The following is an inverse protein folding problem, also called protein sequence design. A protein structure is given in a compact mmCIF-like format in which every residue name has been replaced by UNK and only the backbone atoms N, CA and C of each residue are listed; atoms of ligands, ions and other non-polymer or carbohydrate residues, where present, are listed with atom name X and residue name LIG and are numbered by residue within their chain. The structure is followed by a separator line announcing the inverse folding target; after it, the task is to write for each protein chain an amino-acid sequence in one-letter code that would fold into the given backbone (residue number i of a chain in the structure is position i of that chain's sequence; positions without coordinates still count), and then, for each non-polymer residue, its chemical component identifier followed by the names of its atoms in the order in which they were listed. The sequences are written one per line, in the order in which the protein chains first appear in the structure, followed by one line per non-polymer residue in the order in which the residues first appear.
data_IF_972252395758
#
_entry.id   IF_972252395758
#
_cell.length_a   1.000
_cell.length_b   1.000
_cell.length_c   1.000
_cell.angle_alpha   90.00
_cell.angle_beta   90.00
_cell.angle_gamma   90.00
#
_symmetry.space_group_name_H-M   'P 1'
#
loop_
_entity.id
_entity.type
_entity.pdbx_description
1 polymer ?
#
# COMPACT_ATOMS: atom_id res chain seq x y z
N UNK A 1 -6.18 55.11 47.82
CA UNK A 1 -4.70 55.18 46.78
C UNK A 1 -3.77 54.23 47.43
N UNK A 2 -3.35 53.08 47.36
CA UNK A 2 -2.90 52.84 46.25
C UNK A 2 -3.08 51.88 45.58
N UNK A 3 -3.64 51.79 44.44
CA UNK A 3 -3.07 50.14 43.40
C UNK A 3 -3.25 49.03 43.83
N UNK A 4 -4.72 48.34 43.32
CA UNK A 4 -5.20 46.89 42.85
C UNK A 4 -4.45 46.37 41.33
N UNK A 5 -3.15 46.01 41.31
CA UNK A 5 -2.65 45.36 39.64
C UNK A 5 -3.01 43.80 39.34
N UNK A 6 -4.16 44.10 38.75
CA UNK A 6 -4.28 42.37 38.48
C UNK A 6 -3.96 42.52 37.21
N UNK A 7 -2.67 41.43 37.80
CA UNK A 7 -1.71 40.55 36.57
C UNK A 7 -3.17 39.50 35.70
N UNK A 8 -3.76 39.46 34.93
CA UNK A 8 -4.22 38.56 34.01
C UNK A 8 -3.23 37.76 33.16
N UNK A 9 -2.15 36.81 33.42
CA UNK A 9 -1.71 35.76 32.90
C UNK A 9 -2.20 35.33 32.08
N UNK A 10 -2.70 36.22 31.00
CA UNK A 10 -2.89 34.69 29.92
C UNK A 10 -2.13 33.69 29.08
N UNK A 11 -1.96 33.01 29.65
CA UNK A 11 -1.42 31.68 29.69
C UNK A 11 -2.21 31.01 28.25
N UNK A 12 -1.02 31.17 27.17
CA UNK A 12 -1.03 30.85 25.74
C UNK A 12 -0.62 29.12 26.59
N UNK A 13 -1.59 28.51 25.90
CA UNK A 13 -1.55 26.83 25.98
C UNK A 13 -1.01 26.74 24.56
N UNK A 14 0.39 26.56 24.30
CA UNK A 14 0.74 26.19 23.10
C UNK A 14 0.26 24.91 23.25
N UNK A 15 -1.06 24.12 22.28
CA UNK A 15 -1.38 23.02 22.63
C UNK A 15 0.34 22.37 21.85
N UNK A 16 0.59 21.26 22.35
CA UNK A 16 1.64 20.44 21.26
C UNK A 16 0.93 20.06 20.35
N UNK A 17 1.28 20.32 19.15
CA UNK A 17 1.43 19.88 17.98
C UNK A 17 1.54 18.18 18.49
N UNK A 18 0.07 17.29 18.24
CA UNK A 18 0.51 15.51 18.81
C UNK A 18 1.07 15.27 17.94
N UNK A 19 2.38 14.77 17.53
CA UNK A 19 3.11 14.15 16.29
C UNK A 19 1.94 12.97 16.33
N UNK A 20 1.29 12.78 14.55
CA UNK A 20 0.79 12.14 14.19
C UNK A 20 2.12 10.49 14.68
N UNK A 21 2.58 10.01 15.39
CA UNK A 21 3.61 8.98 15.67
C UNK A 21 2.17 7.75 15.46
N UNK A 22 3.17 6.70 14.94
CA UNK A 22 2.17 5.71 14.40
C UNK A 22 1.43 5.14 15.48
N UNK A 23 0.80 4.59 15.39
CA UNK A 23 -0.50 3.94 16.58
C UNK A 23 -0.43 2.40 15.96
N UNK A 24 0.34 1.36 16.91
CA UNK A 24 0.37 0.23 16.40
C UNK A 24 -0.79 -0.56 17.14
N UNK A 25 -1.79 -0.63 16.34
CA UNK A 25 -3.59 -2.00 17.13
C UNK A 25 -3.24 -2.88 16.48
N UNK A 26 -3.84 -3.83 17.67
CA UNK A 26 -4.42 -5.25 16.65
C UNK A 26 -5.43 -5.10 16.60
N UNK A 27 -6.08 -6.07 15.95
CA UNK A 27 -7.61 -5.91 15.08
C UNK A 27 -7.73 -7.69 14.52
N UNK A 28 -9.31 -7.64 15.27
CA UNK A 28 -9.45 -8.83 15.36
C UNK A 28 -9.98 -9.37 13.73
N UNK A 29 -9.58 -9.70 12.82
CA UNK A 29 -10.09 -9.82 11.70
C UNK A 29 -11.85 -10.48 11.60
N UNK A 30 -11.91 -11.34 12.06
CA UNK A 30 -12.70 -12.80 12.44
C UNK A 30 -11.60 -14.07 12.67
N UNK A 31 -12.88 -15.41 12.40
CA UNK A 31 -11.62 -16.62 12.74
C UNK A 31 -10.70 -16.87 13.63
N UNK A 32 -10.89 -15.83 14.87
CA UNK A 32 -9.58 -15.52 15.95
C UNK A 32 -8.58 -15.71 15.26
N UNK A 33 -8.52 -15.14 14.19
CA UNK A 33 -7.21 -14.23 13.41
C UNK A 33 -7.14 -12.62 14.30
N UNK A 34 -6.16 -12.58 14.89
CA UNK A 34 -5.66 -11.15 15.58
C UNK A 34 -4.65 -10.76 14.40
N UNK A 35 -4.17 -9.43 13.82
CA UNK A 35 -3.23 -8.45 13.11
C UNK A 35 -3.41 -7.89 13.38
N UNK A 36 -1.89 -7.18 13.63
CA UNK A 36 -0.91 -5.97 13.91
C UNK A 36 -1.37 -5.17 12.58
N UNK A 37 -1.81 -4.01 12.93
CA UNK A 37 -2.38 -3.08 12.11
C UNK A 37 -1.62 -1.34 12.72
N UNK A 38 -0.29 -0.80 11.90
CA UNK A 38 0.72 0.21 11.80
C UNK A 38 -0.42 1.32 11.28
N UNK A 39 -1.11 2.11 11.85
CA UNK A 39 -1.87 3.74 11.62
C UNK A 39 -1.24 4.78 11.84
N UNK A 40 -1.33 5.39 10.25
CA UNK A 40 -1.35 7.00 10.64
C UNK A 40 -2.00 7.81 10.18
N UNK A 41 -2.66 7.75 10.95
CA UNK A 41 -4.51 8.76 10.81
C UNK A 41 -4.18 10.50 10.06
N UNK A 42 -5.56 10.59 8.93
CA UNK A 42 -5.28 11.61 9.17
C UNK A 42 -6.50 11.97 8.51
N UNK A 43 -7.05 13.12 8.13
CA UNK A 43 -8.67 14.10 8.10
C UNK A 43 -8.96 13.56 6.57
N UNK A 44 -8.40 13.44 5.75
CA UNK A 44 -8.70 13.34 3.95
C UNK A 44 -9.65 12.04 3.93
N UNK A 45 -9.54 12.39 2.32
CA UNK A 45 -10.76 11.46 1.34
C UNK A 45 -10.55 10.18 1.78
N UNK A 46 -9.25 9.81 1.40
CA UNK A 46 -8.52 8.67 0.84
C UNK A 46 -7.61 8.17 2.00
N UNK A 47 -8.00 6.57 2.25
CA UNK A 47 -7.31 5.65 3.08
C UNK A 47 -6.20 4.71 1.81
N UNK A 48 -5.02 4.64 2.35
CA UNK A 48 -4.15 3.35 1.46
C UNK A 48 -3.99 2.54 2.57
N UNK A 49 -4.49 0.80 2.01
CA UNK A 49 -4.21 0.10 3.06
C UNK A 49 -2.79 -0.88 2.31
N UNK A 50 -2.04 -0.92 3.13
CA UNK A 50 -0.80 -1.18 2.90
C UNK A 50 -0.67 -2.90 3.13
N UNK A 51 -0.01 -3.43 2.40
CA UNK A 51 0.44 -4.97 2.86
C UNK A 51 2.11 -5.17 1.82
N UNK A 52 2.80 -4.51 2.85
CA UNK A 52 4.32 -4.57 2.44
C UNK A 52 4.48 -6.23 2.44
N UNK A 53 6.38 -5.92 2.29
CA UNK A 53 6.71 -7.78 2.26
C UNK A 53 7.28 -8.34 3.01
N UNK A 54 7.40 -7.05 4.36
CA UNK A 54 8.49 -6.91 5.59
C UNK A 54 8.03 -7.04 6.90
N UNK A 55 6.49 -7.59 7.32
CA UNK A 55 6.21 -7.23 8.58
C UNK A 55 5.16 -6.37 8.97
N UNK A 56 5.63 -5.02 7.56
CA UNK A 56 4.89 -3.74 8.10
C UNK A 56 6.08 -3.00 8.68
N UNK A 57 7.26 -3.38 8.82
CA UNK A 57 7.87 -2.76 10.09
C UNK A 57 8.76 -1.88 9.32
N UNK A 58 8.87 -1.67 7.82
CA UNK A 58 9.58 -0.91 7.02
C UNK A 58 10.09 0.29 7.53
N UNK A 59 11.09 0.76 7.76
CA UNK A 59 11.77 2.34 8.00
C UNK A 59 11.14 3.35 6.94
N UNK A 60 11.57 3.16 5.45
CA UNK A 60 11.10 3.80 4.64
C UNK A 60 9.28 3.76 4.28
N UNK A 61 9.02 2.65 4.54
CA UNK A 61 7.26 3.29 4.30
C UNK A 61 6.80 3.61 5.66
N UNK A 62 7.20 3.71 6.70
CA UNK A 62 7.07 4.39 8.34
C UNK A 62 6.62 5.71 7.66
N UNK A 63 8.12 6.60 7.30
CA UNK A 63 8.48 7.91 6.93
C UNK A 63 7.49 8.08 6.04
N UNK A 64 7.41 7.51 5.07
CA UNK A 64 6.32 7.48 4.43
C UNK A 64 4.63 7.97 4.66
N UNK A 65 4.64 7.06 5.32
CA UNK A 65 2.92 6.91 6.16
C UNK A 65 2.70 8.02 6.98
N UNK A 66 3.65 8.71 7.59
CA UNK A 66 3.93 9.92 8.23
C UNK A 66 3.89 11.27 7.73
N UNK A 67 4.51 11.17 6.61
CA UNK A 67 4.58 12.63 5.40
C UNK A 67 3.38 11.98 5.00
N UNK A 68 3.17 11.57 4.48
CA UNK A 68 1.26 11.32 3.94
C UNK A 68 0.16 11.83 4.85
N UNK A 69 0.17 11.02 5.56
CA UNK A 69 -0.86 11.53 6.87
C UNK A 69 -0.38 12.60 7.56
N UNK A 70 0.52 13.70 7.19
CA UNK A 70 0.04 14.85 7.16
C UNK A 70 -0.06 15.71 5.85
N UNK A 71 -0.22 15.24 4.97
CA UNK A 71 -0.75 15.72 3.77
C UNK A 71 -2.16 15.39 3.24
N UNK A 72 -2.65 14.47 4.77
CA UNK A 72 -4.54 14.08 4.56
C UNK A 72 -4.55 12.67 4.16
N UNK A 73 -3.32 12.18 3.57
CA UNK A 73 -3.85 10.94 3.21
C UNK A 73 -3.60 9.92 4.30
N UNK A 74 -4.25 8.96 4.85
CA UNK A 74 -4.54 8.02 6.07
C UNK A 74 -3.90 6.60 5.13
N UNK A 75 -2.92 6.36 6.18
CA UNK A 75 -1.89 5.46 6.34
C UNK A 75 -2.09 4.34 7.11
N UNK A 76 -3.01 2.46 6.39
CA UNK A 76 -2.63 1.46 7.57
C UNK A 76 -1.93 0.36 6.99
N UNK A 77 -0.97 0.05 7.81
CA UNK A 77 -0.15 -0.74 7.24
C UNK A 77 -0.06 -2.08 8.17
N UNK A 78 -0.52 -3.51 7.27
CA UNK A 78 -1.10 -4.71 7.53
C UNK A 78 0.29 -5.69 7.74
N UNK A 79 -0.11 -6.46 8.87
CA UNK A 79 1.31 -7.53 9.23
C UNK A 79 0.58 -8.99 9.01
N UNK A 80 0.16 -8.95 7.21
CA UNK A 80 -0.36 -9.95 7.34
C UNK A 80 0.51 -11.52 7.42
N UNK A 81 1.54 -11.56 7.34
CA UNK A 81 2.94 -12.55 7.67
C UNK A 81 2.74 -12.90 9.76
N UNK A 82 2.57 -11.86 10.21
CA UNK A 82 2.87 -12.22 11.37
C UNK A 82 0.95 -12.80 12.21
N UNK A 83 0.24 -12.07 11.27
CA UNK A 83 -1.60 -12.45 11.71
C UNK A 83 -1.31 -14.37 11.18
N UNK A 84 -0.79 -15.00 10.72
CA UNK A 84 -0.51 -16.09 10.26
C UNK A 84 0.97 -16.90 11.11
N UNK A 85 1.99 -16.15 11.87
CA UNK A 85 3.25 -16.83 12.00
C UNK A 85 3.91 -17.54 11.07
N UNK A 86 3.83 -16.68 9.84
CA UNK A 86 4.55 -17.16 8.62
C UNK A 86 6.17 -16.07 8.58
N UNK A 87 7.17 -16.92 8.33
CA UNK A 87 8.44 -16.16 7.89
C UNK A 87 8.00 -15.52 6.40
N UNK A 88 9.45 -14.13 6.73
CA UNK A 88 9.20 -13.02 5.38
C UNK A 88 9.94 -13.92 4.36
N UNK A 89 8.84 -14.20 3.36
CA UNK A 89 9.18 -14.79 2.29
C UNK A 89 8.41 -15.23 1.83
N UNK A 90 9.34 -14.94 0.10
CA UNK A 90 8.32 -14.87 -1.22
C UNK A 90 7.03 -16.06 -1.06
N UNK A 91 7.24 -17.45 -0.66
CA UNK A 91 6.24 -18.47 -0.64
C UNK A 91 5.50 -18.37 0.64
N UNK A 92 5.83 -17.45 1.51
CA UNK A 92 4.72 -17.11 2.26
C UNK A 92 3.63 -16.44 2.04
N UNK A 93 3.81 -15.31 1.24
CA UNK A 93 3.29 -14.51 0.64
C UNK A 93 2.31 -15.35 -0.46
N UNK A 94 2.51 -15.85 -0.86
CA UNK A 94 2.24 -16.84 -2.86
C UNK A 94 1.39 -17.63 -1.55
N UNK A 95 1.52 -18.28 -0.52
CA UNK A 95 0.37 -19.10 0.47
C UNK A 95 -0.73 -18.35 0.40
N UNK A 96 -0.30 -16.88 1.01
CA UNK A 96 -2.14 -16.09 1.57
C UNK A 96 -2.92 -16.23 0.01
N UNK A 97 -4.26 -16.32 0.27
CA UNK A 97 -5.25 -16.36 0.05
C UNK A 97 -6.11 -15.33 -0.11
N UNK A 98 -5.48 -13.87 0.84
CA UNK A 98 -5.82 -12.90 0.40
C UNK A 98 -7.20 -12.68 1.38
N UNK A 99 -7.82 -13.95 1.87
CA UNK A 99 -8.97 -13.53 2.86
C UNK A 99 -8.68 -12.29 4.17
N UNK A 100 -7.35 -11.93 5.01
CA UNK A 100 -7.35 -11.16 5.58
C UNK A 100 -7.31 -10.07 5.10
N UNK A 101 -6.59 -9.42 3.39
CA UNK A 101 -7.13 -8.30 2.84
C UNK A 101 -8.42 -7.83 2.89
N UNK A 102 -9.24 -9.14 2.13
CA UNK A 102 -10.86 -8.81 2.26
C UNK A 102 -11.28 -8.66 3.53
N UNK A 103 -10.89 -9.37 4.62
CA UNK A 103 -11.33 -8.80 5.83
C UNK A 103 -11.04 -7.56 6.33
N UNK A 104 -9.97 -7.06 5.91
CA UNK A 104 -9.21 -5.47 6.56
C UNK A 104 -10.23 -4.64 5.76
N UNK A 105 -10.25 -4.86 4.19
CA UNK A 105 -11.36 -3.98 3.48
C UNK A 105 -12.38 -4.00 3.97
N UNK A 106 -12.97 -5.01 4.53
CA UNK A 106 -14.30 -4.88 4.95
C UNK A 106 -14.02 -3.73 6.36
N UNK A 107 -13.02 -4.15 7.37
CA UNK A 107 -13.03 -3.14 8.60
C UNK A 107 -12.92 -1.75 8.15
N UNK A 108 -12.07 -1.77 6.65
CA UNK A 108 -12.34 -0.36 6.77
C UNK A 108 -12.92 0.24 6.48
N UNK A 109 -14.16 -0.67 5.35
CA UNK A 109 -15.18 0.11 5.14
C UNK A 109 -16.31 0.17 6.06
N UNK A 110 -16.51 -0.46 7.62
CA UNK A 110 -16.98 -0.27 8.29
C UNK A 110 -17.02 0.93 9.25
N UNK A 111 -15.60 1.11 9.46
CA UNK A 111 -14.89 2.05 10.36
C UNK A 111 -15.02 3.70 9.60
N UNK A 112 -14.83 3.99 8.04
CA UNK A 112 -14.89 4.94 7.43
C UNK A 112 -15.50 4.79 6.16
N UNK A 113 -15.79 6.13 5.77
CA UNK A 113 -16.70 6.35 4.44
C UNK A 113 -14.44 6.50 3.27
N UNK A 114 -14.12 6.74 3.17
CA UNK A 114 -12.92 6.95 2.78
C UNK A 114 -12.72 6.21 1.56
N UNK A 115 -11.93 6.59 0.56
CA UNK A 115 -12.00 6.35 -0.69
C UNK A 115 -10.86 5.07 -0.48
N UNK A 116 -10.93 3.74 -0.55
CA UNK A 116 -10.00 3.04 -0.47
C UNK A 116 -8.72 2.09 -1.19
N UNK A 117 -7.50 2.57 -1.22
CA UNK A 117 -6.33 1.77 -2.45
C UNK A 117 -5.81 1.15 -1.93
N UNK A 118 -5.62 0.27 -2.43
CA UNK A 118 -4.39 -0.95 -1.71
C UNK A 118 -2.55 -0.57 -2.59
N UNK A 119 -2.04 -0.17 -1.78
CA UNK A 119 -0.57 -0.27 -1.97
C UNK A 119 0.14 -1.55 -1.19
N UNK A 120 0.76 -2.35 -2.29
CA UNK A 120 1.08 -3.43 -2.37
C UNK A 120 3.04 -3.25 -3.25
N UNK A 121 4.12 -4.08 -2.26
CA UNK A 121 5.50 -4.63 -2.79
C UNK A 121 5.73 -5.65 -2.97
N UNK A 122 6.36 -5.76 -4.34
CA UNK A 122 6.77 -6.92 -4.75
C UNK A 122 5.59 -8.35 -4.85
N UNK A 123 6.16 -9.30 -3.51
CA UNK A 123 5.08 -10.22 -3.39
C UNK A 123 3.92 -9.99 -2.40
N UNK A 124 3.73 -9.07 -1.57
CA UNK A 124 2.46 -8.77 -1.64
C UNK A 124 1.31 -8.17 -2.09
N UNK A 125 1.70 -7.99 -3.41
CA UNK A 125 0.71 -7.48 -4.30
C UNK A 125 -0.48 -8.96 -4.58
N UNK A 126 0.11 -10.25 -4.48
CA UNK A 126 -0.35 -11.43 -4.42
C UNK A 126 -1.40 -11.34 -3.57
N UNK A 127 -1.21 -11.35 -2.46
CA UNK A 127 -2.56 -11.33 -1.43
C UNK A 127 -3.84 -10.18 -1.73
N UNK A 128 -2.52 -9.05 -1.96
CA UNK A 128 -3.41 -7.37 -2.35
C UNK A 128 -4.64 -7.96 -3.14
N UNK A 129 -3.63 -8.16 -4.31
CA UNK A 129 -4.91 -8.82 -5.43
C UNK A 129 -5.85 -9.52 -5.10
N UNK A 130 -6.13 -10.50 -4.36
CA UNK A 130 -6.49 -11.85 -4.39
C UNK A 130 -7.81 -11.43 -3.38
N UNK A 131 -7.13 -10.32 -2.45
CA UNK A 131 -8.50 -9.84 -1.06
C UNK A 131 -8.70 -9.21 -1.87
N UNK A 132 -8.52 -7.82 -2.61
CA UNK A 132 -9.37 -6.79 -3.70
C UNK A 132 -10.58 -7.62 -4.54
N UNK A 133 -10.28 -9.07 -5.07
CA UNK A 133 -11.21 -9.83 -5.99
C UNK A 133 -12.20 -10.40 -4.99
N UNK A 134 -11.93 -11.04 -4.11
CA UNK A 134 -12.72 -11.63 -3.06
C UNK A 134 -13.88 -10.02 -2.48
N UNK A 135 -13.33 -9.15 -1.89
CA UNK A 135 -14.53 -8.08 -1.53
C UNK A 135 -14.61 -7.77 -2.74
N UNK A 136 -14.86 -7.45 -4.04
CA UNK A 136 -15.62 -7.06 -5.28
C UNK A 136 -16.59 -8.31 -5.47
N UNK A 137 -16.37 -9.71 -5.27
CA UNK A 137 -17.08 -10.35 -5.79
C UNK A 137 -18.27 -10.93 -4.09
N UNK A 138 -17.75 -10.22 -2.62
CA UNK A 138 -18.77 -10.37 -1.77
C UNK A 138 -19.67 -8.99 -1.64
N UNK A 139 -19.43 -7.95 -2.15
CA UNK A 139 -19.99 -6.61 -2.10
C UNK A 139 -19.78 -5.71 -3.58
N UNK A 140 -20.23 -6.55 -4.61
CA UNK A 140 -20.15 -5.79 -6.08
C UNK A 140 -20.84 -4.56 -6.18
N UNK A 141 -21.52 -3.62 -5.15
CA UNK A 141 -21.95 -2.62 -4.75
C UNK A 141 -21.20 -1.68 -4.63
N UNK A 142 -20.70 -2.36 -3.69
CA UNK A 142 -19.45 -1.11 -2.63
C UNK A 142 -18.12 -0.75 -3.69
N UNK A 143 -18.65 0.95 -3.87
CA UNK A 143 -17.23 0.92 -4.99
C UNK A 143 -16.17 2.07 -4.51
N UNK A 144 -16.02 1.64 -2.63
CA UNK A 144 -15.09 2.44 -1.86
C UNK A 144 -13.85 2.08 -2.35
N UNK A 145 -13.98 0.52 -2.62
CA UNK A 145 -12.26 0.29 -3.64
C UNK A 145 -11.52 0.96 -4.66
N UNK A 146 -10.90 1.98 -4.68
CA UNK A 146 -11.13 2.61 -5.89
C UNK A 146 -9.75 2.24 -6.84
N UNK A 147 -8.84 1.16 -6.26
CA UNK A 147 -8.09 0.73 -7.12
C UNK A 147 -6.26 0.25 -6.12
N UNK A 148 -5.62 0.01 -6.93
CA UNK A 148 -4.12 -0.52 -6.64
C UNK A 148 -3.09 0.64 -7.25
N UNK A 149 -1.95 0.93 -6.08
CA UNK A 149 -0.74 1.19 -6.14
C UNK A 149 0.45 0.18 -6.21
N UNK A 150 0.96 -0.82 -7.20
CA UNK A 150 1.47 -1.53 -6.89
C UNK A 150 3.19 -1.39 -7.48
N UNK A 151 4.27 -1.63 -6.40
CA UNK A 151 5.79 -1.34 -6.26
C UNK A 151 6.20 -2.73 -7.00
N UNK A 152 7.09 -2.87 -7.99
CA UNK A 152 7.81 -3.82 -8.18
C UNK A 152 6.88 -5.31 -8.17
N UNK A 153 5.54 -5.33 -8.74
CA UNK A 153 4.88 -6.52 -8.27
C UNK A 153 5.46 -8.17 -8.95
N UNK A 154 5.72 -8.98 -8.23
CA UNK A 154 5.72 -9.93 -8.31
C UNK A 154 4.75 -10.99 -8.16
N UNK A 155 4.08 -11.27 -9.51
CA UNK A 155 2.66 -11.32 -9.82
C UNK A 155 3.01 -12.92 -10.73
N UNK A 156 4.29 -13.69 -11.15
CA UNK A 156 4.59 -14.28 -11.96
C UNK A 156 4.15 -16.07 -11.16
N UNK A 157 3.44 -16.94 -11.87
CA UNK A 157 3.16 -17.96 -11.85
C UNK A 157 4.08 -19.70 -10.76
N UNK A 158 5.58 -19.16 -11.52
CA UNK A 158 6.34 -19.57 -10.93
C UNK A 158 7.62 -18.83 -11.35
N UNK A 159 8.81 -19.44 -10.72
CA UNK A 159 10.30 -18.42 -11.11
C UNK A 159 10.27 -18.64 -12.68
N UNK A 160 10.48 -17.75 -12.90
CA UNK A 160 11.03 -17.96 -14.48
C UNK A 160 12.34 -18.39 -14.73
N UNK A 161 12.11 -19.12 -16.00
CA UNK A 161 12.93 -19.98 -16.15
C UNK A 161 13.48 -19.34 -17.67
N UNK A 162 15.07 -19.89 -18.09
CA UNK A 162 15.35 -18.97 -19.40
C UNK A 162 14.62 -19.99 -20.78
N UNK A 163 14.03 -19.30 -21.69
CA UNK A 163 13.52 -19.79 -22.77
C UNK A 163 12.48 -20.13 -23.09
N UNK A 164 11.23 -19.84 -21.37
CA UNK A 164 9.99 -20.70 -21.34
C UNK A 164 9.62 -19.02 -21.36
N UNK A 165 8.14 -19.00 -21.68
CA UNK A 165 6.98 -17.97 -21.39
C UNK A 165 7.27 -17.80 -19.95
N UNK A 166 7.14 -16.38 -19.61
CA UNK A 166 6.67 -16.16 -18.28
C UNK A 166 5.17 -16.24 -17.85
N UNK A 167 4.47 -16.97 -17.07
CA UNK A 167 2.66 -17.49 -16.48
C UNK A 167 2.80 -16.70 -15.32
N UNK A 168 1.48 -15.96 -15.23
CA UNK A 168 0.63 -15.20 -14.38
C UNK A 168 0.61 -15.73 -13.38
N UNK A 169 0.09 -15.72 -12.05
CA UNK A 169 -1.02 -15.87 -11.31
C UNK A 169 -2.43 -16.07 -11.61
N UNK A 170 -3.51 -17.12 -11.63
CA UNK A 170 -4.76 -16.27 -11.94
C UNK A 170 -5.38 -15.28 -11.45
N UNK A 171 -5.28 -14.52 -10.73
CA UNK A 171 -5.48 -13.63 -9.93
C UNK A 171 -4.99 -12.34 -10.79
N UNK A 172 -4.35 -12.41 -11.61
CA UNK A 172 -4.20 -11.52 -12.93
C UNK A 172 -5.10 -10.96 -13.64
N UNK A 173 -5.27 -12.68 -14.07
CA UNK A 173 -6.37 -12.41 -15.10
C UNK A 173 -7.81 -12.02 -14.54
N UNK A 174 -7.68 -12.14 -13.37
CA UNK A 174 -9.44 -12.00 -13.05
C UNK A 174 -9.45 -10.20 -11.87
N UNK A 175 -8.42 -10.26 -12.36
CA UNK A 175 -8.62 -8.37 -11.51
C UNK A 175 -9.25 -7.34 -12.69
N UNK A 176 -9.96 -6.77 -11.67
CA UNK A 176 -10.67 -5.88 -12.52
C UNK A 176 -10.97 -4.22 -11.37
N UNK A 177 -9.34 -3.44 -11.34
CA UNK A 177 -9.60 -2.64 -10.75
C UNK A 177 -8.57 -1.20 -11.62
N UNK A 178 -8.99 0.09 -10.81
CA UNK A 178 -7.56 0.49 -11.82
C UNK A 178 -6.38 0.13 -11.04
N UNK A 179 -5.23 0.07 -11.90
CA UNK A 179 -3.76 -0.09 -11.18
C UNK A 179 -2.66 0.52 -11.13
N UNK A 180 -2.44 1.28 -10.96
CA UNK A 180 -0.97 1.63 -11.03
C UNK A 180 0.48 0.94 -10.87
N UNK A 181 1.72 0.50 -11.77
CA UNK A 181 2.02 -0.12 -11.58
C UNK A 181 3.47 0.84 -11.34
N UNK A 182 4.59 0.63 -10.60
CA UNK A 182 5.82 1.55 -10.01
C UNK A 182 7.22 0.75 -10.12
N UNK A 183 7.17 0.43 -11.32
CA UNK A 183 8.45 -0.65 -12.15
C UNK A 183 9.84 0.06 -12.02
N UNK A 184 10.82 -0.09 -11.21
CA UNK A 184 11.95 -0.11 -11.06
C UNK A 184 12.91 -0.49 -12.62
N UNK A 185 13.59 0.18 -13.35
CA UNK A 185 14.23 -0.06 -14.37
C UNK A 185 15.25 -1.04 -14.32
N UNK A 186 16.10 -1.37 -13.48
CA UNK A 186 17.48 -2.17 -13.10
C UNK A 186 17.01 -3.32 -12.14
N UNK A 187 16.04 -3.85 -13.20
CA UNK A 187 15.34 -5.21 -12.32
C UNK A 187 15.00 -6.08 -13.62
N UNK A 188 15.18 -7.54 -13.88
CA UNK A 188 14.78 -8.68 -14.80
C UNK A 188 13.43 -8.50 -14.88
N UNK A 189 12.73 -7.93 -13.91
CA UNK A 189 11.04 -7.61 -14.66
C UNK A 189 10.52 -6.76 -15.12
N UNK A 190 11.71 -5.64 -15.44
CA UNK A 190 11.31 -4.36 -16.44
C UNK A 190 11.03 -5.02 -18.04
N UNK A 191 11.43 -5.93 -18.31
CA UNK A 191 11.37 -6.68 -19.57
C UNK A 191 9.88 -7.44 -19.50
N UNK A 192 9.06 -7.46 -18.79
CA UNK A 192 7.96 -8.23 -18.58
C UNK A 192 6.97 -7.17 -18.22
N UNK A 193 6.96 -6.17 -17.89
CA UNK A 193 5.87 -5.25 -17.25
C UNK A 193 5.10 -5.12 -18.39
N UNK A 194 5.47 -4.90 -19.75
CA UNK A 194 4.34 -4.61 -20.99
C UNK A 194 3.39 -5.97 -20.51
N UNK A 195 3.95 -7.19 -20.63
CA UNK A 195 3.66 -8.44 -21.06
C UNK A 195 1.89 -8.26 -19.19
N UNK A 196 3.18 -7.96 -18.37
CA UNK A 196 1.74 -7.65 -17.17
C UNK A 196 0.72 -7.01 -17.27
N UNK A 197 1.09 -5.82 -17.90
CA UNK A 197 0.13 -4.72 -17.84
C UNK A 197 -1.26 -5.22 -19.15
N UNK A 198 -0.43 -5.52 -19.87
CA UNK A 198 -1.50 -6.69 -21.14
C UNK A 198 -2.12 -7.52 -20.71
N UNK A 199 -1.55 -8.53 -19.54
CA UNK A 199 -2.93 -9.51 -18.72
C UNK A 199 -3.67 -8.96 -17.92
N UNK A 200 -3.54 -7.82 -17.26
CA UNK A 200 -3.93 -7.23 -16.38
C UNK A 200 -5.22 -6.42 -16.99
N UNK A 201 -4.73 -6.34 -18.19
CA UNK A 201 -6.03 -5.64 -18.98
C UNK A 201 -6.77 -6.25 -19.76
N UNK A 202 -6.37 -7.42 -19.82
CA UNK A 202 -7.11 -8.42 -20.62
C UNK A 202 -8.54 -8.68 -19.35
N UNK A 203 -7.99 -9.08 -18.01
CA UNK A 203 -8.87 -9.44 -16.55
C UNK A 203 -9.91 -8.37 -16.56
N UNK A 204 -9.85 -7.10 -17.39
CA UNK A 204 -10.86 -5.89 -17.57
C UNK A 204 -10.07 -4.77 -15.98
N UNK A 205 -9.23 -4.93 -16.08
CA UNK A 205 -8.44 -4.09 -15.56
C UNK A 205 -7.72 -2.96 -16.40
N UNK A 206 -7.72 -1.45 -15.89
CA UNK A 206 -7.39 -0.05 -16.52
C UNK A 206 -5.73 -0.12 -15.99
N UNK A 207 -4.72 0.01 -16.62
CA UNK A 207 -3.55 -0.06 -15.75
C UNK A 207 -2.52 0.76 -16.55
N UNK A 208 -1.95 1.49 -16.23
CA UNK A 208 -0.93 2.40 -16.26
C UNK A 208 0.54 2.01 -15.19
N UNK A 209 1.79 2.15 -16.33
CA UNK A 209 2.71 1.35 -15.43
C UNK A 209 3.91 2.73 -15.52
N UNK A 210 4.23 3.44 -14.68
CA UNK A 210 5.52 4.45 -14.64
C UNK A 210 7.00 3.66 -14.07
N UNK A 211 7.76 3.91 -14.70
CA UNK A 211 9.24 3.12 -14.80
C UNK A 211 9.40 4.32 -13.97
N UNK A 212 10.80 4.01 -12.86
CA UNK A 212 11.21 4.30 -11.79
C UNK A 212 12.87 3.91 -12.28
N UNK A 213 13.79 5.41 -13.11
CA UNK A 213 14.51 4.83 -13.60
C UNK A 213 16.10 4.79 -12.27
N UNK A 214 16.73 4.02 -12.93
CA UNK A 214 17.89 3.99 -12.31
C UNK A 214 17.97 3.32 -11.46
N UNK A 215 17.04 2.65 -10.30
CA UNK A 215 16.50 2.16 -9.15
C UNK A 215 16.51 0.87 -9.31
N UNK A 216 16.71 -0.48 -8.49
CA UNK A 216 16.44 -1.75 -8.11
C UNK A 216 15.14 -2.07 -7.77
N UNK A 217 14.74 -3.07 -7.69
CA UNK A 217 13.70 -3.57 -6.53
C UNK A 217 13.95 -3.63 -5.17
N UNK A 218 12.93 -3.35 -4.31
CA UNK A 218 13.53 -2.96 -2.96
C UNK A 218 14.39 -1.95 -3.16
N UNK A 219 14.32 -0.84 -3.68
CA UNK A 219 15.23 0.15 -3.49
C UNK A 219 15.36 1.25 -2.03
N UNK A 220 14.03 1.33 -1.21
CA UNK A 220 13.40 1.92 -0.22
C UNK A 220 13.97 1.33 0.91
N UNK A 221 14.96 0.06 0.89
CA UNK A 221 15.09 -1.01 2.02
C UNK A 221 16.51 -1.68 1.25
N UNK A 222 17.42 -1.17 0.88
CA UNK A 222 18.61 -2.21 0.98
C UNK A 222 20.02 -1.08 2.07
N UNK A 223 20.24 -2.10 2.20
CA UNK A 223 21.90 -1.90 3.36
C UNK A 223 22.72 -1.38 2.37
N UNK A 224 23.12 -1.96 1.04
CA UNK A 224 24.01 -1.27 -0.05
C UNK A 224 23.38 -0.70 -1.37
N UNK A 225 21.98 0.15 -0.46
CA UNK A 225 21.37 1.14 -1.62
C UNK A 225 22.53 2.25 -2.25
N UNK A 226 22.18 2.74 -3.61
CA UNK A 226 23.02 3.71 -4.49
C UNK A 226 22.37 5.06 -4.03
N UNK A 227 23.02 6.14 -4.60
CA UNK A 227 22.96 7.69 -4.56
C UNK A 227 21.36 7.63 -5.26
N UNK A 228 21.34 7.19 -6.36
CA UNK A 228 20.34 7.26 -7.13
C UNK A 228 19.01 6.37 -6.04
N UNK A 229 19.19 5.20 -5.37
CA UNK A 229 18.02 4.30 -4.90
C UNK A 229 17.63 5.19 -3.48
N UNK A 230 18.70 6.09 -2.84
CA UNK A 230 18.53 6.67 -1.56
C UNK A 230 17.48 8.17 -2.15
N UNK A 231 18.06 8.59 -2.95
CA UNK A 231 17.15 9.93 -4.23
C UNK A 231 15.90 9.48 -4.16
N UNK A 232 15.53 8.33 -4.82
CA UNK A 232 14.32 7.61 -4.88
C UNK A 232 13.30 7.35 -3.88
N UNK A 233 14.42 6.75 -2.89
CA UNK A 233 13.36 6.31 -1.78
C UNK A 233 12.91 7.52 -0.97
N UNK A 234 13.94 8.77 -0.87
CA UNK A 234 13.27 9.71 -0.10
C UNK A 234 12.00 10.60 -0.60
N UNK A 235 12.01 9.65 -2.63
CA UNK A 235 11.02 10.46 -3.03
C UNK A 235 9.48 9.65 -2.59
N UNK A 236 9.35 8.38 -1.84
CA UNK A 236 8.40 7.66 -1.43
C UNK A 236 6.54 8.46 -1.79
N UNK A 237 6.88 9.39 -0.43
CA UNK A 237 5.09 9.75 -0.41
C UNK A 237 4.97 10.91 -1.50
N UNK A 238 5.76 11.38 -2.94
CA UNK A 238 5.58 12.32 -3.70
C UNK A 238 4.98 10.56 -4.98
N UNK A 239 5.90 10.01 -4.86
CA UNK A 239 5.72 8.57 -6.15
C UNK A 239 4.28 8.23 -5.56
N UNK A 240 4.05 8.16 -4.13
CA UNK A 240 2.47 7.55 -4.27
C UNK A 240 1.72 8.60 -4.57
N UNK A 241 1.12 9.77 -3.72
CA UNK A 241 0.72 11.22 -4.47
C UNK A 241 0.29 11.43 -5.64
N UNK A 242 1.70 11.00 -6.49
CA UNK A 242 1.51 11.06 -8.32
C UNK A 242 0.53 9.91 -8.66
N UNK A 243 0.43 8.67 -7.94
CA UNK A 243 0.32 7.67 -8.34
C UNK A 243 -1.34 7.59 -7.88
N UNK A 244 -1.67 8.11 -6.71
CA UNK A 244 -3.56 8.05 -6.49
C UNK A 244 -3.80 9.81 -7.42
N UNK A 245 -3.32 10.52 -7.73
CA UNK A 245 -3.79 11.86 -8.84
C UNK A 245 -3.76 10.99 -9.88
N UNK A 246 -3.00 9.89 -10.49
CA UNK A 246 -3.32 9.51 -11.44
C UNK A 246 -4.66 7.93 -12.06
N UNK A 247 -5.19 7.74 -10.81
CA UNK A 247 -5.46 6.39 -10.59
C UNK A 247 -7.15 7.20 -10.50
N UNK A 248 -7.11 8.76 -9.65
CA UNK A 248 -8.70 9.55 -9.80
C UNK A 248 -8.62 9.80 -11.27
N UNK A 249 -7.87 10.00 -12.00
CA UNK A 249 -8.08 10.15 -13.57
C UNK A 249 -8.44 8.71 -13.84
N UNK A 250 -7.99 8.19 -13.73
CA UNK A 250 -8.74 6.67 -14.17
C UNK A 250 -9.95 6.10 -14.31
N UNK A 251 -10.77 6.78 -13.06
CA UNK A 251 -11.89 6.37 -12.77
C UNK A 251 -12.95 7.58 -13.26
N UNK A 252 -12.39 8.74 -13.71
CA UNK A 252 -13.27 9.65 -14.66
C UNK A 252 -14.27 9.29 -15.71
N UNK A 253 -15.12 9.55 -16.41
CA UNK A 253 -15.91 8.78 -16.93
C UNK A 253 -15.50 9.23 -18.39
#
# INVERSE_FOLDING_TARGET
MPYRLVLLLSLFILAPTLYAEAEIERIRLGDGIDMDLRRFSAEGDTLLLGFPCDLGMGRAEAQAGEVLSRRGIEVWMADLLGAHFLPIAPSSMRSLEGREVARLIRHAVETTDKRIILIASGYGAVPALRGARMWQAERPEDTRLGGAILFYPMLNAHNPQPGQPLEYLEVVHHTRLPVIVMQPTNTPTRFWVDKLKHTLEQGGSRVRVELLPGVRGHFYDREDATEAERAMARRLPELVEQALQQLKQMEAP
#
